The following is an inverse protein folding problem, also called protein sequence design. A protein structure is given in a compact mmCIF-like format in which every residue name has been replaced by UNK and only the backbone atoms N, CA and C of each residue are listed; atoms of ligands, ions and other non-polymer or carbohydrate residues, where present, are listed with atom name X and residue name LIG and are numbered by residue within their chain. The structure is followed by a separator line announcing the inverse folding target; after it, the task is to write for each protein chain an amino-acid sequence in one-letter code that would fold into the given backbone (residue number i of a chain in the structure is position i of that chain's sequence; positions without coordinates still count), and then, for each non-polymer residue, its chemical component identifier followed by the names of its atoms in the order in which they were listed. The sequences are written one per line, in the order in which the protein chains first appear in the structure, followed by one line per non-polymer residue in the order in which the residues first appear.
data_IF_787879429884
#
_entry.id   IF_787879429884
#
_cell.length_a   1.000
_cell.length_b   1.000
_cell.length_c   1.000
_cell.angle_alpha   90.00
_cell.angle_beta   90.00
_cell.angle_gamma   90.00
#
_symmetry.space_group_name_H-M   'P 1'
#
loop_
_entity.id
_entity.type
_entity.pdbx_description
1 polymer ?
#
# COMPACT_ATOMS: atom_id res chain seq x y z
N UNK A 1 15.93 1.02 -2.80
CA UNK A 1 14.45 0.65 -2.22
C UNK A 1 13.44 0.62 -3.39
N UNK A 2 13.25 -0.57 -3.53
CA UNK A 2 11.65 -0.33 -5.06
C UNK A 2 10.48 -1.71 -4.60
N UNK A 3 9.55 -1.80 -5.50
CA UNK A 3 8.62 -2.14 -5.89
C UNK A 3 8.82 -3.98 -5.73
N UNK A 4 9.72 -4.25 -6.41
CA UNK A 4 10.45 -6.09 -6.53
C UNK A 4 11.04 -6.02 -5.36
N UNK A 5 11.64 -5.42 -4.50
CA UNK A 5 12.08 -5.76 -3.07
C UNK A 5 11.06 -5.65 -1.80
N UNK A 6 9.81 -5.46 -2.02
CA UNK A 6 8.55 -5.70 -1.62
C UNK A 6 7.83 -6.92 -2.00
N UNK A 7 8.22 -7.62 -3.38
CA UNK A 7 7.50 -8.59 -4.01
C UNK A 7 8.02 -9.70 -3.72
N UNK A 8 9.39 -9.54 -3.00
CA UNK A 8 10.63 -10.69 -2.61
C UNK A 8 10.78 -10.72 -1.15
N UNK A 9 10.53 -9.84 -0.25
CA UNK A 9 10.46 -9.62 1.07
C UNK A 9 9.86 -10.45 1.90
N UNK A 10 9.99 -10.45 3.31
CA UNK A 10 9.25 -11.12 4.18
C UNK A 10 8.06 -10.20 4.73
N UNK A 11 6.80 -10.72 5.14
CA UNK A 11 6.09 -10.08 5.97
C UNK A 11 6.73 -9.65 6.82
N UNK A 12 7.17 -9.67 7.66
CA UNK A 12 8.24 -9.02 8.91
C UNK A 12 8.86 -7.81 8.53
N UNK A 13 9.35 -7.64 7.15
CA UNK A 13 9.92 -6.95 6.71
C UNK A 13 8.80 -6.00 5.50
N UNK A 14 7.97 -6.26 5.22
CA UNK A 14 6.81 -5.52 4.58
C UNK A 14 6.74 -4.42 5.14
N UNK A 15 6.12 -4.21 6.27
CA UNK A 15 5.80 -2.56 6.99
C UNK A 15 7.33 -1.33 7.02
N UNK A 16 7.94 -1.92 7.13
CA UNK A 16 9.29 -0.94 6.73
C UNK A 16 9.62 -0.06 5.25
N UNK A 17 9.48 -1.46 4.35
CA UNK A 17 9.64 -1.17 3.25
C UNK A 17 8.45 -0.22 2.76
N UNK A 18 7.22 -0.82 3.22
CA UNK A 18 6.01 0.28 3.08
C UNK A 18 6.05 1.72 3.44
N UNK A 19 6.31 2.10 4.46
CA UNK A 19 6.68 3.36 5.03
C UNK A 19 7.80 3.96 4.03
N UNK A 20 9.14 3.26 3.74
CA UNK A 20 10.19 3.80 2.87
C UNK A 20 9.33 4.27 1.60
N UNK A 21 8.59 3.63 1.28
CA UNK A 21 7.88 3.78 -0.28
C UNK A 21 7.03 4.80 -0.06
N UNK A 22 6.40 4.89 0.77
CA UNK A 22 5.34 6.06 0.95
C UNK A 22 5.73 7.27 0.98
N UNK A 23 6.98 7.45 1.87
CA UNK A 23 7.66 8.28 1.99
C UNK A 23 8.39 9.25 0.53
N UNK A 24 8.74 8.33 0.18
CA UNK A 24 9.74 8.70 -1.07
C UNK A 24 8.79 9.10 -2.07
N UNK A 25 7.29 8.43 -2.12
CA UNK A 25 6.53 8.68 -3.13
C UNK A 25 5.78 10.20 -2.66
N UNK A 26 6.10 10.62 -1.43
CA UNK A 26 5.75 12.10 -1.35
C UNK A 26 6.21 13.02 -1.67
N UNK A 27 7.74 12.57 -1.60
CA UNK A 27 8.90 13.52 -1.09
C UNK A 27 9.16 13.99 -2.97
N UNK A 28 8.84 12.57 -3.56
CA UNK A 28 10.04 12.49 -4.93
C UNK A 28 8.97 13.03 -6.10
N UNK A 29 7.73 12.28 -5.78
CA UNK A 29 6.63 12.65 -6.93
C UNK A 29 5.66 13.98 -6.40
N UNK A 30 6.03 14.85 -6.93
CA UNK A 30 4.94 16.11 -7.47
C UNK A 30 3.11 15.56 -7.78
N UNK A 31 3.12 15.15 -8.67
CA UNK A 31 1.62 15.36 -8.97
C UNK A 31 0.89 14.26 -8.20
N UNK A 32 -0.47 14.76 -7.75
CA UNK A 32 -1.04 13.86 -6.68
C UNK A 32 -1.83 12.63 -7.10
N UNK A 33 -2.01 12.54 -8.36
CA UNK A 33 -2.72 11.29 -9.28
C UNK A 33 -1.51 10.46 -9.03
N UNK A 34 -0.47 10.47 -9.64
CA UNK A 34 0.75 9.65 -9.71
C UNK A 34 0.79 9.48 -8.35
N UNK A 35 0.67 10.16 -7.12
CA UNK A 35 1.14 9.08 -5.86
C UNK A 35 0.07 8.53 -5.42
N UNK A 36 -1.06 9.13 -6.04
CA UNK A 36 -2.15 8.10 -4.98
C UNK A 36 -2.20 6.61 -6.03
N UNK A 37 -1.71 6.36 -7.69
CA UNK A 37 -1.79 5.55 -8.40
C UNK A 37 -0.59 4.38 -7.87
N UNK A 38 0.41 5.07 -7.07
CA UNK A 38 1.66 4.68 -6.47
C UNK A 38 0.99 3.72 -5.68
N UNK A 39 0.50 4.36 -4.44
CA UNK A 39 -0.04 3.89 -3.02
C UNK A 39 -1.11 2.81 -3.44
N UNK A 40 -1.75 2.78 -4.23
CA UNK A 40 -2.81 1.54 -4.74
C UNK A 40 -1.91 0.64 -5.36
N UNK A 41 -1.15 0.56 -6.10
CA UNK A 41 -0.59 -0.32 -6.20
C UNK A 41 0.62 -1.13 -5.50
N UNK A 42 1.35 -0.15 -4.32
CA UNK A 42 1.68 -0.82 -3.00
C UNK A 42 0.30 -1.42 -2.52
N UNK A 43 -0.71 -1.51 -2.22
CA UNK A 43 -2.01 -1.96 -1.51
C UNK A 43 -2.05 -3.10 -2.27
N UNK A 44 -2.41 -3.02 -3.86
CA UNK A 44 -2.69 -4.46 -4.67
C UNK A 44 -1.93 -5.44 -4.53
N UNK A 45 -0.27 -4.92 -4.45
CA UNK A 45 0.74 -6.05 -4.09
C UNK A 45 0.40 -6.67 -3.07
N UNK A 46 0.45 -5.52 -1.76
CA UNK A 46 0.87 -6.55 -0.30
C UNK A 46 -0.77 -7.25 -0.08
N UNK A 47 -1.64 -7.31 -0.93
CA UNK A 47 -2.80 -8.11 -0.92
C UNK A 47 -2.47 -9.16 -1.60
N UNK A 48 -1.75 -9.03 -2.36
CA UNK A 48 -1.70 -10.33 -3.95
C UNK A 48 -0.70 -11.44 -2.91
N UNK A 49 0.18 -10.83 -2.20
CA UNK A 49 1.35 -11.27 -1.70
C UNK A 49 0.91 -12.18 -0.45
N UNK A 50 0.60 -11.41 0.59
CA UNK A 50 0.23 -11.75 2.02
C UNK A 50 -1.18 -11.73 1.75
N UNK A 51 -1.69 -13.18 1.34
CA UNK A 51 -2.92 -13.63 0.92
C UNK A 51 -3.95 -13.94 2.28
N UNK A 52 -3.07 -14.42 3.63
CA UNK A 52 -3.05 -14.29 4.77
C UNK A 52 -3.06 -13.19 5.35
N UNK A 53 -3.14 -12.18 5.77
CA UNK A 53 -2.96 -10.86 5.54
C UNK A 53 -4.93 -10.37 5.87
N UNK A 54 -5.54 -9.85 7.03
CA UNK A 54 -6.33 -9.60 6.64
C UNK A 54 -6.10 -7.59 6.21
N UNK A 55 -7.03 -7.05 5.67
CA UNK A 55 -7.13 -5.94 4.89
C UNK A 55 -6.98 -4.92 6.02
N UNK A 56 -7.48 -5.00 7.69
CA UNK A 56 -6.66 -4.46 8.62
C UNK A 56 -4.98 -4.64 8.86
N UNK A 57 -4.40 -5.61 9.13
CA UNK A 57 -3.34 -5.98 9.04
C UNK A 57 -2.27 -4.99 8.01
N UNK A 58 -3.04 -5.20 6.33
CA UNK A 58 -2.52 -4.18 5.53
C UNK A 58 -2.56 -2.65 5.64
N UNK A 59 -3.76 -2.34 6.08
CA UNK A 59 -3.48 -1.00 6.40
C UNK A 59 -2.64 -0.18 7.22
N UNK A 60 -2.51 -0.93 8.67
CA UNK A 60 -1.43 -1.33 9.71
C UNK A 60 -0.43 -0.97 9.37
N UNK A 61 -0.26 -1.49 8.21
CA UNK A 61 1.36 -1.02 7.03
C UNK A 61 1.15 0.82 6.84
N UNK A 62 0.41 1.04 6.53
CA UNK A 62 0.18 2.67 5.61
C UNK A 62 -0.12 3.19 6.99
N UNK A 63 -0.59 4.61 7.09
CA UNK A 63 -0.87 5.23 7.77
C UNK A 63 -2.43 5.52 7.17
N UNK A 64 -2.88 5.45 7.79
CA UNK A 64 -4.82 5.35 7.95
C UNK A 64 -5.17 7.01 6.90
N UNK A 65 -4.73 7.48 6.35
CA UNK A 65 -4.86 8.48 5.78
C UNK A 65 -4.59 8.39 4.46
N UNK A 66 -3.56 7.77 4.04
CA UNK A 66 -2.61 7.52 2.78
C UNK A 66 -3.65 6.48 2.00
N UNK A 67 -4.33 5.56 3.10
CA UNK A 67 -4.83 4.17 2.11
C UNK A 67 -6.51 4.85 1.90
N UNK A 68 -7.15 5.29 2.88
CA UNK A 68 -8.41 5.95 2.59
C UNK A 68 -9.22 6.71 1.00
N UNK A 69 -8.26 6.80 0.37
CA UNK A 69 -7.96 7.71 -0.82
C UNK A 69 -8.24 6.41 -2.02
N UNK A 70 -7.34 5.55 -1.48
CA UNK A 70 -7.09 4.64 -3.23
C UNK A 70 -8.38 3.94 -3.04
N UNK A 71 -8.54 3.65 -4.52
CA UNK A 71 -9.97 3.29 -5.20
C UNK A 71 -9.97 1.76 -4.57
N UNK A 72 -8.79 0.86 -4.73
CA UNK A 72 -8.76 -1.10 -4.52
C UNK A 72 -10.00 -0.33 -2.51
N UNK A 73 -9.09 -0.09 -1.78
CA UNK A 73 -9.63 0.28 -0.56
C UNK A 73 -11.08 0.42 -0.32
N UNK A 74 -11.82 1.91 -1.26
CA UNK A 74 -13.05 2.12 -1.11
C UNK A 74 -13.94 0.75 -1.96
N UNK A 75 -13.50 0.35 -3.10
CA UNK A 75 -13.96 -0.83 -3.79
C UNK A 75 -14.35 -2.18 -2.56
N UNK A 76 -13.42 -2.17 -2.05
CA UNK A 76 -13.35 -3.87 -1.40
C UNK A 76 -14.64 -3.04 0.12
N UNK A 77 -14.72 -1.85 0.66
CA UNK A 77 -15.22 -1.29 1.79
C UNK A 77 -16.72 -1.40 1.08
N UNK A 78 -17.30 -1.32 -0.11
CA UNK A 78 -18.67 -1.02 -0.70
C UNK A 78 -18.87 -2.63 -1.01
N UNK A 79 -18.19 -3.57 -0.96
CA UNK A 79 -18.75 -5.05 -1.38
C UNK A 79 -18.79 -5.69 -0.40
N UNK A 80 -18.03 -5.30 0.70
CA UNK A 80 -18.44 -5.34 2.19
C UNK A 80 -19.45 -5.33 2.87
N UNK A 81 -20.78 -4.87 2.06
CA UNK A 81 -21.77 -4.28 2.42
C UNK A 81 -22.81 -5.03 1.99
#
# INVERSE_FOLDING_TARGET
MGLIELIVSQEVQAPELVKTLLDRTKTEVENDREKQGIIELLETVLLSKFSQLSRQEIEAMFLVSDIKQTRVYQEAKQEGR
#
